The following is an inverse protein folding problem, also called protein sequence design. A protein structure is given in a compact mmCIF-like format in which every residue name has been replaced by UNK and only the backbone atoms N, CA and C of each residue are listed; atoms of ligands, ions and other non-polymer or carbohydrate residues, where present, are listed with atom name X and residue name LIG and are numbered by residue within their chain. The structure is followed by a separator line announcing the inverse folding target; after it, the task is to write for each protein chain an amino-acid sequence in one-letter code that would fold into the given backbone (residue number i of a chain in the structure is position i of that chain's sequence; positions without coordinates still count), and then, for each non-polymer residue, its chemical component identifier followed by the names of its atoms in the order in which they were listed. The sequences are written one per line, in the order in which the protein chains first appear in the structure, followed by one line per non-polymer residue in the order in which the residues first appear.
data_IF_374139817620
#
_entry.id   IF_374139817620
#
_cell.length_a   1.000
_cell.length_b   1.000
_cell.length_c   1.000
_cell.angle_alpha   90.00
_cell.angle_beta   90.00
_cell.angle_gamma   90.00
#
_symmetry.space_group_name_H-M   'P 1'
#
loop_
_entity.id
_entity.type
_entity.pdbx_description
1 polymer ?
#
# COMPACT_ATOMS: atom_id res chain seq x y z
N UNK A 1 -57.43 -35.40 37.43
CA UNK A 1 -57.16 -33.95 37.28
C UNK A 1 -55.94 -33.10 37.67
N UNK A 2 -55.05 -33.80 38.47
CA UNK A 2 -53.87 -32.70 39.75
C UNK A 2 -52.38 -33.08 39.53
N UNK A 3 -52.45 -33.83 38.27
CA UNK A 3 -50.56 -34.36 38.21
C UNK A 3 -50.27 -32.75 36.78
N UNK A 4 -50.95 -32.60 36.09
CA UNK A 4 -49.96 -31.77 34.73
C UNK A 4 -49.49 -30.23 35.12
N UNK A 5 -50.45 -29.62 36.84
CA UNK A 5 -49.84 -28.51 37.69
C UNK A 5 -49.15 -28.63 38.10
N UNK A 6 -48.09 -29.34 38.03
CA UNK A 6 -46.79 -29.21 38.91
C UNK A 6 -45.36 -29.01 38.10
N UNK A 7 -45.52 -29.91 36.76
CA UNK A 7 -44.46 -29.06 35.96
C UNK A 7 -43.87 -28.06 35.55
N UNK A 8 -44.84 -27.20 34.79
CA UNK A 8 -45.02 -25.98 34.86
C UNK A 8 -44.70 -24.84 35.81
N UNK A 9 -44.86 -24.64 36.89
CA UNK A 9 -44.65 -23.98 38.52
C UNK A 9 -43.30 -24.49 38.34
N UNK A 10 -42.62 -25.35 37.85
CA UNK A 10 -41.05 -25.52 38.31
C UNK A 10 -40.51 -24.92 37.19
N UNK A 11 -40.52 -24.99 36.21
CA UNK A 11 -40.08 -24.48 35.10
C UNK A 11 -40.13 -22.43 35.32
N UNK A 12 -40.96 -22.16 35.33
CA UNK A 12 -41.09 -21.03 35.59
C UNK A 12 -40.22 -20.17 36.96
N UNK A 13 -40.70 -21.01 37.69
CA UNK A 13 -39.67 -20.61 39.38
C UNK A 13 -38.20 -20.77 39.36
N UNK A 14 -37.63 -21.52 38.13
CA UNK A 14 -35.89 -21.76 37.82
C UNK A 14 -35.65 -20.96 36.85
N UNK A 15 -36.74 -19.93 35.81
CA UNK A 15 -36.54 -19.41 35.04
C UNK A 15 -36.72 -17.44 35.87
N UNK A 16 -37.33 -17.56 37.09
CA UNK A 16 -37.24 -16.15 38.01
C UNK A 16 -36.00 -16.13 38.75
N UNK A 17 -35.46 -17.15 38.97
CA UNK A 17 -34.11 -17.55 39.94
C UNK A 17 -32.72 -16.94 38.93
N UNK A 18 -32.65 -17.18 37.78
CA UNK A 18 -31.41 -16.81 37.00
C UNK A 18 -31.19 -15.24 36.51
N UNK A 19 -32.47 -14.78 36.48
CA UNK A 19 -32.85 -13.29 35.81
C UNK A 19 -32.65 -12.67 37.46
N UNK A 20 -32.85 -12.91 38.06
CA UNK A 20 -32.72 -12.37 39.82
C UNK A 20 -31.06 -12.00 39.49
N UNK A 21 -30.38 -13.40 39.49
CA UNK A 21 -28.93 -13.58 39.41
C UNK A 21 -28.15 -12.30 38.76
N UNK A 22 -28.57 -12.40 37.79
CA UNK A 22 -27.54 -11.21 36.73
C UNK A 22 -28.20 -9.76 36.85
N UNK A 23 -29.19 -9.39 37.61
CA UNK A 23 -29.74 -8.25 38.25
C UNK A 23 -29.22 -7.00 38.99
N UNK A 24 -28.46 -8.06 39.99
CA UNK A 24 -27.76 -7.67 41.22
C UNK A 24 -26.47 -7.15 41.34
N UNK A 25 -25.66 -7.72 40.50
CA UNK A 25 -24.19 -7.05 40.19
C UNK A 25 -23.67 -5.63 39.64
N UNK A 26 -24.76 -4.46 39.98
CA UNK A 26 -24.58 -3.03 39.71
C UNK A 26 -25.16 -2.52 40.81
N UNK A 27 -24.36 -1.84 41.58
CA UNK A 27 -24.20 -0.13 42.27
C UNK A 27 -24.25 -0.47 43.88
N UNK A 28 -23.14 -0.41 44.63
CA UNK A 28 -22.99 0.51 45.70
C UNK A 28 -21.42 0.32 46.48
N UNK A 29 -20.45 0.72 46.66
CA UNK A 29 -19.96 2.35 47.10
C UNK A 29 -19.30 1.65 48.64
N UNK A 30 -17.97 2.53 48.60
CA UNK A 30 -17.48 2.98 49.58
C UNK A 30 -15.95 2.34 50.03
N UNK A 31 -15.16 2.68 50.04
CA UNK A 31 -13.86 2.58 50.93
C UNK A 31 -13.31 2.02 51.56
N UNK A 32 -11.71 1.84 51.15
CA UNK A 32 -10.68 2.36 51.65
C UNK A 32 -9.52 0.86 52.00
N UNK A 33 -8.51 1.08 51.08
CA UNK A 33 -6.83 0.63 51.47
C UNK A 33 -6.56 -0.35 50.18
N UNK A 34 -5.85 0.23 49.95
CA UNK A 34 -4.47 -1.14 48.92
C UNK A 34 -4.05 -0.58 47.78
N UNK A 35 -3.43 0.28 47.62
CA UNK A 35 -2.53 -0.03 46.59
C UNK A 35 -2.33 -0.87 45.28
N UNK A 36 -2.58 -0.59 44.28
CA UNK A 36 -1.84 -0.92 43.20
C UNK A 36 -2.63 0.15 41.99
N UNK A 37 -1.03 1.33 41.90
CA UNK A 37 -0.91 1.81 40.72
C UNK A 37 -0.21 1.49 39.67
N UNK A 38 -1.33 1.26 38.31
CA UNK A 38 -1.00 0.50 37.37
C UNK A 38 0.07 1.64 36.63
N UNK A 39 1.81 0.90 37.16
CA UNK A 39 2.76 1.54 36.43
C UNK A 39 3.32 1.30 35.19
N UNK A 40 2.70 2.29 34.54
CA UNK A 40 3.04 2.01 33.00
C UNK A 40 1.51 2.61 32.05
N UNK A 41 1.10 3.73 32.06
CA UNK A 41 0.40 4.16 31.08
C UNK A 41 1.63 5.32 30.49
N UNK A 42 2.43 5.11 29.94
CA UNK A 42 3.51 6.10 28.81
C UNK A 42 2.08 6.62 27.85
N UNK A 43 1.69 7.75 28.22
CA UNK A 43 1.70 8.72 27.66
C UNK A 43 2.70 9.52 27.14
N UNK A 44 2.92 9.56 25.51
CA UNK A 44 4.38 10.37 25.27
C UNK A 44 3.93 11.42 25.11
N UNK A 45 4.41 12.51 26.03
CA UNK A 45 4.39 14.03 25.74
C UNK A 45 4.29 13.97 23.85
N UNK A 46 3.57 13.91 22.93
CA UNK A 46 4.32 14.32 21.60
C UNK A 46 4.85 15.64 21.24
N UNK A 47 6.35 15.74 21.46
CA UNK A 47 7.07 16.50 21.19
C UNK A 47 7.10 16.74 19.77
N UNK A 48 7.40 18.41 20.16
CA UNK A 48 7.40 18.90 18.48
C UNK A 48 8.48 18.20 17.40
N UNK A 49 9.08 17.66 17.88
CA UNK A 49 9.90 16.77 16.74
C UNK A 49 8.84 15.45 16.53
N UNK A 50 8.28 14.90 17.44
CA UNK A 50 7.67 13.59 16.47
C UNK A 50 6.36 14.06 15.22
N UNK A 51 5.82 15.65 15.94
CA UNK A 51 4.92 15.70 14.62
C UNK A 51 5.96 16.12 13.64
N UNK A 52 7.14 16.93 13.17
CA UNK A 52 8.02 16.79 12.38
C UNK A 52 8.51 15.71 11.67
N UNK A 53 8.65 14.69 12.44
CA UNK A 53 9.53 13.70 11.61
C UNK A 53 8.11 13.09 11.24
N UNK A 54 7.08 12.70 11.78
CA UNK A 54 5.80 12.37 10.85
C UNK A 54 4.79 13.02 10.32
N UNK A 55 5.00 14.29 9.96
CA UNK A 55 5.09 15.05 8.87
C UNK A 55 5.09 14.38 7.76
N UNK A 56 3.86 14.89 6.77
CA UNK A 56 4.10 14.48 5.02
C UNK A 56 4.69 15.25 4.38
N UNK A 57 5.26 16.29 4.89
CA UNK A 57 6.42 17.03 4.17
C UNK A 57 7.62 16.63 4.23
N UNK A 58 8.34 16.19 5.36
CA UNK A 58 9.44 15.28 5.95
C UNK A 58 9.28 13.94 5.15
N UNK A 59 8.17 12.71 5.03
CA UNK A 59 7.93 11.75 4.39
C UNK A 59 8.29 12.16 2.64
N UNK A 60 8.06 13.28 1.99
CA UNK A 60 7.52 13.46 1.01
C UNK A 60 9.26 14.01 0.30
N UNK A 61 10.46 15.00 1.32
CA UNK A 61 11.35 15.23 0.89
C UNK A 61 12.34 13.66 1.33
N UNK A 62 12.25 12.90 2.29
CA UNK A 62 13.02 11.60 2.37
C UNK A 62 12.69 10.66 0.96
N UNK A 63 11.20 10.96 0.77
CA UNK A 63 10.82 10.15 -1.08
C UNK A 63 11.71 10.96 -1.93
N UNK A 64 12.18 11.76 -1.88
CA UNK A 64 12.35 12.54 -2.91
C UNK A 64 14.04 12.15 -2.96
N UNK A 65 14.96 12.14 -2.14
CA UNK A 65 16.12 11.54 -1.51
C UNK A 65 16.22 10.40 -2.00
N UNK A 66 15.20 9.04 -2.00
CA UNK A 66 15.37 7.86 -2.03
C UNK A 66 15.44 7.85 -3.77
N UNK A 67 14.61 8.89 -4.41
CA UNK A 67 14.73 8.48 -5.39
C UNK A 67 15.69 8.72 -6.78
N UNK A 68 16.11 10.55 -6.27
CA UNK A 68 17.23 10.96 -6.35
C UNK A 68 18.50 9.61 -6.35
N UNK A 69 18.85 9.52 -5.15
CA UNK A 69 19.84 8.09 -5.05
C UNK A 69 19.85 6.97 -5.92
N UNK A 70 18.39 6.21 -6.17
CA UNK A 70 18.04 5.31 -7.61
C UNK A 70 18.71 5.84 -8.74
N UNK A 71 18.56 7.57 -9.09
CA UNK A 71 19.25 7.96 -10.56
C UNK A 71 20.28 7.88 -10.49
N UNK A 72 21.18 8.29 -9.02
CA UNK A 72 22.78 8.15 -8.86
C UNK A 72 22.82 6.71 -9.45
N UNK A 73 22.58 6.11 -8.65
CA UNK A 73 23.10 4.25 -8.94
C UNK A 73 22.41 4.37 -10.44
N UNK A 74 21.86 4.64 -11.44
CA UNK A 74 21.31 4.26 -12.97
C UNK A 74 23.14 5.19 -13.35
N UNK A 75 22.98 6.57 -13.36
CA UNK A 75 23.88 7.13 -13.80
C UNK A 75 25.54 6.61 -13.93
N UNK A 76 25.72 6.17 -11.95
CA UNK A 76 27.11 5.30 -12.10
C UNK A 76 27.31 3.92 -13.14
N UNK A 77 25.91 3.67 -12.93
CA UNK A 77 25.72 2.01 -14.02
C UNK A 77 26.38 2.32 -15.53
N UNK A 78 25.55 3.51 -15.82
CA UNK A 78 26.15 3.64 -17.50
C UNK A 78 27.47 4.27 -17.63
N UNK A 79 28.48 5.20 -16.44
CA UNK A 79 29.07 5.67 -16.70
C UNK A 79 30.02 5.29 -15.07
N UNK A 80 30.83 4.76 -15.32
CA UNK A 80 32.01 3.94 -14.35
C UNK A 80 32.89 5.00 -13.70
N UNK A 81 32.92 6.36 -13.51
CA UNK A 81 34.15 7.18 -13.53
C UNK A 81 33.84 8.75 -12.83
N UNK A 82 32.56 8.93 -12.90
CA UNK A 82 32.53 10.71 -12.68
C UNK A 82 32.83 10.84 -10.88
N UNK A 83 33.94 12.01 -10.57
CA UNK A 83 34.76 12.06 -9.38
C UNK A 83 33.25 12.60 -8.31
N UNK A 84 31.53 12.78 -8.84
CA UNK A 84 30.73 13.52 -7.82
C UNK A 84 30.13 11.83 -7.00
N UNK A 85 30.01 10.56 -7.58
CA UNK A 85 29.34 9.64 -7.58
C UNK A 85 29.74 9.36 -6.00
N UNK A 86 30.87 8.87 -5.76
CA UNK A 86 31.46 8.94 -4.11
C UNK A 86 30.82 10.08 -3.08
N UNK A 87 30.83 11.45 -3.68
CA UNK A 87 30.48 12.14 -2.85
C UNK A 87 28.91 12.30 -2.34
N UNK A 88 28.11 12.27 -3.51
CA UNK A 88 26.92 12.13 -3.38
C UNK A 88 26.07 10.68 -2.73
N UNK A 89 27.24 9.92 -2.81
CA UNK A 89 26.58 8.50 -2.27
C UNK A 89 26.98 8.82 0.01
N UNK A 90 27.83 9.48 0.40
CA UNK A 90 27.91 10.09 1.32
C UNK A 90 27.27 10.83 1.73
N UNK A 91 26.33 11.31 1.12
CA UNK A 91 25.47 12.54 1.55
C UNK A 91 23.93 11.88 1.89
N UNK A 92 23.70 10.53 0.51
CA UNK A 92 22.73 10.07 0.72
C UNK A 92 23.01 8.99 1.97
N UNK A 93 23.30 8.41 2.19
CA UNK A 93 24.02 7.36 3.22
C UNK A 93 23.61 8.48 4.77
N UNK A 94 24.67 9.64 4.77
CA UNK A 94 24.53 10.69 6.15
C UNK A 94 23.12 10.96 6.24
N UNK A 95 21.69 11.48 5.16
CA UNK A 95 20.78 11.28 5.23
C UNK A 95 20.11 10.88 5.72
N UNK A 96 19.89 9.41 5.11
CA UNK A 96 19.46 8.17 5.88
C UNK A 96 19.73 7.73 7.35
N UNK A 97 21.14 8.33 7.86
CA UNK A 97 21.74 7.63 9.17
C UNK A 97 20.93 8.74 9.64
N UNK A 98 21.33 10.23 9.83
CA UNK A 98 20.31 11.45 10.29
C UNK A 98 18.64 11.09 10.63
N UNK A 99 18.19 10.91 9.75
CA UNK A 99 16.52 10.23 9.14
C UNK A 99 16.54 8.92 10.27
N UNK A 100 16.62 8.04 10.06
CA UNK A 100 17.00 6.49 10.75
C UNK A 100 16.95 6.99 12.42
N UNK A 101 18.33 7.77 12.51
CA UNK A 101 18.41 8.11 14.27
C UNK A 101 17.71 8.98 14.58
N UNK A 102 17.26 9.95 13.96
CA UNK A 102 15.77 11.01 14.62
C UNK A 102 14.81 10.02 15.00
N UNK A 103 14.49 9.30 13.98
CA UNK A 103 12.91 8.37 14.27
C UNK A 103 13.03 7.51 15.29
N UNK A 104 14.39 7.07 15.42
CA UNK A 104 14.41 6.09 17.01
C UNK A 104 14.74 6.79 18.20
N UNK A 105 15.20 8.04 18.12
CA UNK A 105 14.97 8.75 18.71
C UNK A 105 13.61 9.15 19.83
N UNK A 106 13.12 9.65 18.62
CA UNK A 106 11.48 9.98 18.78
C UNK A 106 10.68 8.88 19.59
N UNK A 107 10.38 8.03 18.08
CA UNK A 107 9.72 6.69 18.66
C UNK A 107 10.27 5.73 20.26
N UNK A 108 11.45 6.04 20.59
CA UNK A 108 12.05 5.40 21.54
C UNK A 108 12.53 4.04 21.25
N UNK A 109 13.55 3.80 21.75
CA UNK A 109 14.36 1.84 21.22
C UNK A 109 13.42 1.29 21.71
N UNK A 110 12.53 1.44 22.91
CA UNK A 110 11.70 0.02 22.68
C UNK A 110 10.00 0.03 22.12
N UNK A 111 9.91 1.03 21.69
CA UNK A 111 8.67 1.09 20.79
C UNK A 111 9.09 0.60 19.45
N UNK A 112 10.56 1.24 18.85
CA UNK A 112 10.84 1.00 17.69
C UNK A 112 11.22 -0.69 17.27
N UNK A 113 11.61 -1.54 18.58
CA UNK A 113 12.19 -2.81 18.12
C UNK A 113 10.55 -3.63 18.63
N UNK A 114 9.84 -3.51 19.02
CA UNK A 114 8.43 -4.28 19.69
C UNK A 114 7.75 -4.79 18.54
N UNK A 115 7.81 -6.29 18.76
CA UNK A 115 7.11 -6.55 17.79
C UNK A 115 5.96 -6.73 17.14
N UNK A 116 4.79 -6.15 18.44
CA UNK A 116 3.70 -5.49 18.56
C UNK A 116 3.53 -3.87 17.35
N UNK A 117 4.76 -3.55 16.97
CA UNK A 117 4.39 -2.62 15.98
C UNK A 117 4.10 -2.81 14.70
N UNK A 118 2.99 -2.62 13.68
CA UNK A 118 2.86 -2.93 12.29
C UNK A 118 3.73 -2.48 11.78
N UNK A 119 4.57 -1.65 11.85
CA UNK A 119 5.49 -0.96 11.44
C UNK A 119 7.01 -1.80 11.46
N UNK A 120 7.21 -2.58 12.15
CA UNK A 120 8.34 -3.23 12.80
C UNK A 120 9.21 -3.97 11.50
N UNK A 121 8.72 -4.74 10.60
CA UNK A 121 8.95 -4.96 9.51
C UNK A 121 10.23 -3.92 8.69
N UNK A 122 9.46 -2.52 8.76
CA UNK A 122 10.16 -1.94 7.63
C UNK A 122 11.25 -0.77 8.45
N UNK A 123 10.76 -0.88 10.08
CA UNK A 123 11.38 -0.33 10.73
C UNK A 123 12.70 -1.34 10.64
N UNK A 124 13.38 -2.53 10.66
CA UNK A 124 14.12 -3.55 10.65
C UNK A 124 14.83 -3.61 9.66
N UNK A 125 14.24 -3.37 7.85
CA UNK A 125 14.63 -3.28 6.67
C UNK A 125 15.51 -1.89 6.40
N UNK A 126 15.08 -0.60 7.45
CA UNK A 126 15.53 0.43 7.06
C UNK A 126 16.65 0.56 7.84
N UNK A 127 16.74 -0.13 9.10
CA UNK A 127 18.30 -0.53 9.99
C UNK A 127 19.33 -1.06 9.22
N UNK A 128 18.82 -2.06 8.57
CA UNK A 128 19.64 -3.20 8.06
C UNK A 128 20.64 -2.46 6.64
N UNK A 129 19.61 -2.00 5.80
CA UNK A 129 20.19 -1.02 4.86
C UNK A 129 20.88 0.03 5.36
N UNK A 130 20.76 1.19 6.14
CA UNK A 130 21.79 1.91 6.57
C UNK A 130 22.97 1.33 7.25
N UNK A 131 22.62 -0.36 8.13
CA UNK A 131 23.88 -0.30 8.80
C UNK A 131 24.79 -1.02 7.44
N UNK A 132 24.55 -1.81 6.66
CA UNK A 132 24.98 -2.23 5.49
C UNK A 132 25.90 -1.05 4.72
N UNK A 133 25.75 0.35 4.77
CA UNK A 133 26.71 1.10 4.06
C UNK A 133 27.19 1.68 4.74
N UNK A 134 26.90 2.29 6.12
CA UNK A 134 27.62 2.47 7.27
C UNK A 134 29.16 1.39 7.13
N UNK A 135 28.43 -0.11 7.49
CA UNK A 135 29.32 -0.89 7.40
C UNK A 135 30.58 -0.90 6.29
N UNK A 136 30.03 -0.63 4.85
CA UNK A 136 30.70 -0.73 4.03
C UNK A 136 31.69 0.56 3.79
N UNK A 137 31.22 1.98 4.10
CA UNK A 137 32.06 2.87 4.16
C UNK A 137 33.48 3.12 5.12
N UNK A 138 32.90 2.03 6.60
CA UNK A 138 33.63 2.06 7.89
C UNK A 138 35.04 1.01 6.91
N UNK A 139 34.21 0.27 6.40
CA UNK A 139 35.16 -0.98 5.93
C UNK A 139 36.71 -0.19 4.93
N UNK A 140 36.05 0.66 4.23
CA UNK A 140 36.97 1.15 3.00
C UNK A 140 37.71 1.86 3.69
N UNK A 141 37.63 2.79 4.75
CA UNK A 141 38.36 3.88 5.62
C UNK A 141 39.18 2.95 6.51
N UNK A 142 39.19 1.75 7.16
CA UNK A 142 39.97 0.51 7.32
C UNK A 142 41.15 0.08 6.58
N UNK A 143 40.74 -0.28 5.70
CA UNK A 143 41.72 -0.48 4.45
C UNK A 143 42.71 0.72 4.06
N UNK A 144 42.50 1.97 4.19
CA UNK A 144 42.69 2.77 3.95
C UNK A 144 43.96 3.55 5.03
N UNK A 145 44.22 2.67 6.04
CA UNK A 145 44.72 2.91 7.46
C UNK A 145 45.83 1.69 7.41
N UNK A 146 45.47 0.32 6.78
CA UNK A 146 45.98 -0.65 7.11
C UNK A 146 47.05 -0.34 6.12
N UNK A 147 46.97 -0.07 4.59
CA UNK A 147 47.72 0.17 3.88
C UNK A 147 48.87 1.01 4.35
N UNK A 148 49.13 1.88 5.04
CA UNK A 148 49.66 2.66 6.13
C UNK A 148 50.45 2.11 6.90
N UNK A 149 50.28 1.14 7.29
CA UNK A 149 50.63 0.07 8.71
C UNK A 149 51.12 -0.87 8.78
N UNK A 150 51.01 -2.24 7.86
CA UNK A 150 51.80 -3.54 8.17
C UNK A 150 51.38 -4.19 7.02
N UNK A 151 52.26 -4.55 6.09
CA UNK A 151 52.02 -5.38 5.05
C UNK A 151 51.42 -7.16 5.05
N UNK A 152 50.86 -7.14 6.04
CA UNK A 152 50.86 -8.70 6.76
C UNK A 152 48.93 -9.02 7.16
N UNK A 153 48.00 -8.65 6.24
CA UNK A 153 46.39 -8.80 6.31
C UNK A 153 46.26 -9.47 5.25
N UNK A 154 46.04 -11.11 5.34
CA UNK A 154 44.81 -11.97 5.43
C UNK A 154 44.10 -12.03 3.75
N UNK A 155 44.34 -13.19 3.05
CA UNK A 155 43.51 -12.98 1.92
C UNK A 155 41.56 -13.04 2.32
N UNK A 156 41.75 -13.51 3.80
CA UNK A 156 40.66 -13.62 3.86
C UNK A 156 39.65 -12.00 4.21
N UNK A 157 39.98 -11.42 4.29
CA UNK A 157 40.03 -9.89 4.52
C UNK A 157 39.46 -9.33 3.31
N UNK A 158 40.04 -9.55 2.02
CA UNK A 158 39.71 -9.14 0.61
C UNK A 158 38.57 -10.10 0.21
N UNK A 159 38.42 -11.25 0.72
CA UNK A 159 36.95 -11.83 0.11
C UNK A 159 35.39 -11.61 1.05
N UNK A 160 35.81 -10.73 2.05
CA UNK A 160 35.00 -10.04 3.14
C UNK A 160 34.79 -8.43 2.31
N UNK A 161 35.43 -8.03 1.89
CA UNK A 161 35.17 -6.31 1.20
C UNK A 161 34.44 -6.89 -0.19
N UNK A 162 35.07 -7.71 -0.91
CA UNK A 162 34.58 -8.19 -2.28
C UNK A 162 33.26 -8.76 -2.04
N UNK A 163 32.73 -8.98 -1.11
CA UNK A 163 31.41 -9.34 -0.62
C UNK A 163 30.42 -7.94 -0.33
N UNK A 164 31.17 -7.15 0.66
CA UNK A 164 30.46 -5.68 1.00
C UNK A 164 30.13 -5.20 -0.01
N UNK A 165 31.41 -4.80 -0.78
CA UNK A 165 31.29 -3.99 -2.30
C UNK A 165 29.47 -4.71 -3.38
N UNK A 166 29.30 -6.27 -3.14
CA UNK A 166 28.36 -6.19 -3.87
C UNK A 166 26.98 -5.83 -2.92
N UNK A 167 27.05 -5.92 -1.81
CA UNK A 167 26.13 -5.04 -0.41
C UNK A 167 25.54 -3.84 -1.35
N UNK A 168 26.37 -2.98 -1.69
CA UNK A 168 26.42 -1.76 -2.58
C UNK A 168 24.84 -1.88 -3.43
N UNK A 169 24.90 -3.00 -3.96
CA UNK A 169 23.82 -3.11 -4.90
C UNK A 169 22.27 -3.11 -3.97
N UNK A 170 22.29 -3.25 -2.86
CA UNK A 170 21.18 -3.51 -1.88
C UNK A 170 21.02 -2.14 -1.49
N UNK A 171 21.63 -0.65 -1.81
CA UNK A 171 20.96 0.29 -1.97
C UNK A 171 19.92 0.88 -2.59
N UNK A 172 19.21 -0.19 -3.98
CA UNK A 172 18.01 -0.32 -5.29
C UNK A 172 17.10 -0.92 -3.84
N UNK A 173 17.10 -1.68 -3.26
CA UNK A 173 15.81 -1.91 -2.32
C UNK A 173 15.49 -0.76 -1.77
N UNK A 174 16.22 0.26 -1.36
CA UNK A 174 15.38 1.77 -0.84
C UNK A 174 14.20 1.83 -1.74
N UNK A 175 14.28 1.84 -2.58
CA UNK A 175 13.10 2.02 -3.58
C UNK A 175 11.76 1.36 -2.83
N UNK A 176 11.81 0.55 -1.74
CA UNK A 176 10.47 0.01 -1.59
C UNK A 176 9.74 0.40 -0.36
N UNK A 177 11.09 1.31 0.27
CA UNK A 177 10.47 2.08 1.28
C UNK A 177 9.68 3.20 0.35
N UNK A 178 9.64 3.62 -0.42
CA UNK A 178 8.78 4.23 -1.45
C UNK A 178 7.38 3.70 -1.64
N UNK A 179 7.83 2.50 -1.99
CA UNK A 179 6.90 1.31 -2.12
C UNK A 179 5.56 1.09 -1.27
N UNK A 180 6.22 1.26 0.12
CA UNK A 180 5.66 0.85 1.15
C UNK A 180 4.76 2.19 1.57
N UNK A 181 5.51 3.30 1.18
CA UNK A 181 4.28 4.60 1.36
C UNK A 181 3.27 4.49 0.05
N UNK A 182 3.48 4.15 -1.07
CA UNK A 182 2.77 3.82 -2.25
C UNK A 182 1.66 2.56 -1.97
N UNK A 183 2.21 1.63 -1.00
CA UNK A 183 1.28 0.11 -0.83
C UNK A 183 0.31 0.79 -0.11
N UNK A 184 0.20 1.36 1.04
CA UNK A 184 -0.75 2.00 2.42
C UNK A 184 -1.77 2.90 1.06
N UNK A 185 -1.29 3.18 0.02
CA UNK A 185 -1.96 4.23 -1.30
C UNK A 185 -3.04 3.07 -1.87
N UNK A 186 -2.36 1.97 -2.20
CA UNK A 186 -2.61 0.99 -2.98
C UNK A 186 -3.16 -0.17 -2.45
N UNK A 187 -3.55 -0.27 -1.24
CA UNK A 187 -4.40 -0.73 -0.59
C UNK A 187 -5.92 -0.25 -0.36
N UNK A 188 -5.76 1.32 0.02
CA UNK A 188 -6.89 2.31 -0.70
C UNK A 188 -7.70 1.99 -2.28
N UNK A 189 -6.85 1.69 -2.99
CA UNK A 189 -7.01 1.34 -4.15
C UNK A 189 -7.66 0.27 -4.57
N UNK A 190 -7.49 -1.00 -3.51
CA UNK A 190 -7.52 -2.62 -3.42
C UNK A 190 -9.19 -2.81 -3.30
N UNK A 191 -9.47 -1.43 -3.14
CA UNK A 191 -11.60 -1.54 -3.22
C UNK A 191 -11.71 -1.37 -4.47
N UNK A 192 -11.36 -1.04 -5.10
CA UNK A 192 -11.81 -1.02 -6.83
C UNK A 192 -10.98 -2.19 -7.48
N UNK A 193 -10.23 -2.88 -7.27
CA UNK A 193 -9.55 -4.33 -7.74
C UNK A 193 -11.00 -5.13 -8.23
N UNK A 194 -11.74 -5.31 -6.90
CA UNK A 194 -12.86 -6.04 -7.13
C UNK A 194 -13.91 -6.14 -8.13
N UNK A 195 -13.76 -4.59 -8.45
CA UNK A 195 -14.60 -4.28 -9.44
C UNK A 195 -13.76 -4.40 -10.70
N UNK A 196 -12.64 -4.58 -11.38
CA UNK A 196 -11.73 -4.54 -12.30
C UNK A 196 -11.55 -6.26 -12.40
N UNK A 197 -11.64 -7.06 -11.36
CA UNK A 197 -11.04 -8.34 -11.62
C UNK A 197 -13.12 -8.72 -11.90
N UNK A 198 -13.92 -8.46 -11.29
CA UNK A 198 -15.03 -8.57 -12.10
C UNK A 198 -15.37 -8.48 -13.52
N UNK A 199 -14.93 -7.72 -14.19
CA UNK A 199 -15.13 -6.93 -15.25
C UNK A 199 -13.95 -7.60 -16.16
N UNK A 200 -12.50 -7.58 -15.84
CA UNK A 200 -11.59 -8.22 -16.04
C UNK A 200 -12.12 -10.02 -16.81
N UNK A 201 -13.00 -10.34 -15.67
CA UNK A 201 -13.51 -11.41 -15.78
C UNK A 201 -14.66 -11.86 -16.89
N UNK A 202 -15.22 -10.60 -16.98
CA UNK A 202 -16.58 -10.42 -18.55
C UNK A 202 -15.42 -10.42 -19.66
N UNK A 203 -14.90 -9.76 -19.64
CA UNK A 203 -13.92 -9.60 -20.68
C UNK A 203 -13.03 -10.92 -21.05
N UNK A 204 -12.78 -12.04 -20.25
CA UNK A 204 -11.95 -12.74 -20.73
C UNK A 204 -12.77 -13.94 -21.45
N UNK A 205 -14.62 -14.16 -20.09
CA UNK A 205 -15.15 -14.35 -20.77
C UNK A 205 -15.60 -14.64 -22.31
N UNK A 206 -16.20 -13.48 -22.94
CA UNK A 206 -15.97 -12.89 -24.45
C UNK A 206 -14.97 -13.37 -25.14
N UNK A 207 -14.17 -13.00 -24.46
CA UNK A 207 -12.97 -13.09 -25.70
C UNK A 207 -12.29 -15.26 -25.48
N UNK A 208 -12.86 -15.60 -24.50
CA UNK A 208 -13.00 -17.24 -25.07
C UNK A 208 -13.88 -17.72 -25.94
N UNK A 209 -15.20 -17.36 -25.53
CA UNK A 209 -16.75 -17.76 -26.47
C UNK A 209 -16.31 -17.54 -27.84
N UNK A 210 -15.44 -16.32 -28.49
CA UNK A 210 -15.00 -15.60 -29.59
C UNK A 210 -13.78 -16.57 -30.05
N UNK A 211 -12.85 -16.86 -28.64
CA UNK A 211 -11.82 -17.99 -29.66
C UNK A 211 -12.17 -19.28 -29.85
N UNK A 212 -13.79 -19.80 -28.83
CA UNK A 212 -13.89 -20.90 -29.46
C UNK A 212 -14.62 -20.66 -30.55
N UNK A 213 -15.29 -19.47 -31.09
CA UNK A 213 -15.95 -20.01 -32.11
C UNK A 213 -15.31 -19.66 -33.50
N UNK A 214 -14.31 -18.72 -33.45
CA UNK A 214 -12.94 -18.70 -33.83
C UNK A 214 -12.29 -19.92 -34.59
N UNK A 215 -11.69 -20.21 -33.29
CA UNK A 215 -10.73 -21.62 -34.02
C UNK A 215 -12.06 -22.90 -34.59
N UNK A 216 -13.15 -22.82 -34.37
CA UNK A 216 -14.10 -23.99 -34.83
C UNK A 216 -14.45 -23.11 -36.75
N UNK A 217 -14.55 -21.88 -36.95
CA UNK A 217 -15.05 -21.46 -37.92
C UNK A 217 -13.74 -21.32 -39.21
N UNK A 218 -12.32 -21.16 -38.68
CA UNK A 218 -11.38 -21.31 -39.14
C UNK A 218 -9.92 -21.90 -38.64
N UNK A 219 -10.20 -22.73 -37.76
CA UNK A 219 -8.55 -23.19 -37.42
C UNK A 219 -8.87 -24.62 -37.98
N UNK A 220 -9.69 -24.64 -38.86
CA UNK A 220 -9.61 -26.35 -39.91
C UNK A 220 -9.67 -25.31 -41.25
N UNK A 221 -8.81 -25.02 -41.31
CA UNK A 221 -7.97 -24.90 -42.90
C UNK A 221 -8.46 -26.08 -43.77
N UNK A 222 -8.86 -25.78 -44.72
CA UNK A 222 -8.68 -26.80 -46.41
C UNK A 222 -7.53 -27.09 -46.28
N UNK A 223 -6.93 -28.22 -47.35
CA UNK A 223 -5.21 -28.54 -47.62
C UNK A 223 -5.10 -27.66 -48.42
N UNK A 224 -5.71 -27.23 -49.41
CA UNK A 224 -5.59 -26.82 -50.42
C UNK A 224 -5.25 -25.05 -50.65
N UNK A 225 -5.82 -24.82 -49.59
CA UNK A 225 -5.88 -23.42 -49.28
C UNK A 225 -4.44 -22.64 -48.83
N UNK A 226 -3.88 -21.52 -49.71
CA UNK A 226 -2.70 -20.89 -49.46
C UNK A 226 -2.28 -20.63 -48.25
N UNK A 227 -3.61 -20.14 -47.56
CA UNK A 227 -3.32 -19.66 -45.97
C UNK A 227 -3.67 -20.26 -45.20
N UNK A 228 -3.40 -22.10 -44.96
CA UNK A 228 -3.62 -22.44 -43.92
C UNK A 228 -2.63 -22.83 -43.33
N UNK A 229 -1.63 -22.49 -43.68
CA UNK A 229 -0.37 -22.39 -42.44
C UNK A 229 -0.57 -21.50 -41.68
N UNK A 230 -1.16 -19.95 -41.89
CA UNK A 230 -0.86 -19.15 -41.09
C UNK A 230 -2.41 -18.78 -40.21
N UNK A 231 -3.32 -19.88 -40.68
CA UNK A 231 -4.53 -19.55 -40.22
C UNK A 231 -4.63 -20.54 -39.14
N UNK A 232 -3.80 -22.02 -39.40
CA UNK A 232 -3.21 -22.84 -38.01
C UNK A 232 -2.31 -22.63 -37.12
N UNK A 233 -1.31 -21.14 -37.54
CA UNK A 233 -0.60 -20.87 -36.56
C UNK A 233 -1.45 -19.40 -35.57
N UNK A 234 -2.45 -19.29 -35.88
CA UNK A 234 -3.26 -18.18 -35.25
C UNK A 234 -4.53 -18.44 -34.83
N UNK A 235 -5.31 -19.07 -35.83
CA UNK A 235 -6.73 -19.98 -35.11
C UNK A 235 -6.49 -21.27 -34.91
N UNK A 236 -6.02 -22.07 -34.96
CA UNK A 236 -5.26 -23.76 -34.92
C UNK A 236 -5.89 -24.26 -33.38
N UNK A 237 -5.52 -23.14 -32.33
CA UNK A 237 -6.27 -23.18 -31.26
C UNK A 237 -7.11 -22.43 -30.55
N UNK A 238 -7.94 -22.98 -29.42
CA UNK A 238 -8.39 -21.87 -28.53
C UNK A 238 -7.51 -20.64 -27.99
N UNK A 239 -6.61 -21.58 -27.27
CA UNK A 239 -5.61 -20.29 -26.56
C UNK A 239 -5.68 -19.45 -27.72
N UNK A 240 -4.64 -19.63 -28.92
CA UNK A 240 -3.85 -19.25 -29.90
C UNK A 240 -4.72 -17.97 -30.43
N UNK A 241 -6.03 -18.45 -30.74
CA UNK A 241 -7.38 -17.93 -31.38
C UNK A 241 -7.83 -16.72 -30.01
N UNK A 242 -7.83 -16.77 -28.79
CA UNK A 242 -7.81 -16.04 -27.52
C UNK A 242 -6.59 -15.09 -27.49
N UNK A 243 -5.10 -15.22 -27.83
CA UNK A 243 -4.38 -14.65 -27.74
C UNK A 243 -4.24 -13.68 -29.20
N UNK A 244 -4.37 -14.17 -30.20
CA UNK A 244 -4.24 -13.17 -31.65
C UNK A 244 -5.48 -12.38 -31.44
N UNK A 245 -6.95 -12.54 -30.87
CA UNK A 245 -8.18 -11.42 -30.63
C UNK A 245 -7.42 -10.50 -29.60
N UNK A 246 -6.60 -11.37 -27.95
CA UNK A 246 -5.95 -10.17 -27.42
C UNK A 246 -5.06 -8.96 -27.75
N UNK A 247 -4.13 -9.83 -28.83
CA UNK A 247 -3.39 -9.06 -29.58
C UNK A 247 -4.12 -7.35 -29.82
N UNK A 248 -5.17 -8.34 -31.69
CA UNK A 248 -5.99 -7.50 -32.21
C UNK A 248 -6.40 -6.39 -31.67
N UNK A 249 -7.29 -6.58 -30.62
CA UNK A 249 -7.98 -5.39 -29.81
C UNK A 249 -6.93 -4.50 -29.13
N UNK A 250 -5.60 -4.85 -28.66
CA UNK A 250 -5.15 -4.59 -28.20
C UNK A 250 -4.34 -3.31 -29.58
N UNK A 251 -3.73 -3.65 -30.39
CA UNK A 251 -3.20 -3.18 -31.29
C UNK A 251 -3.89 -3.90 -32.60
N UNK A 252 -4.63 -3.05 -33.39
CA UNK A 252 -5.34 -3.43 -34.32
C UNK A 252 -4.84 -3.19 -35.65
N UNK A 253 -3.54 -4.49 -35.65
CA UNK A 253 -2.91 -4.69 -37.10
C UNK A 253 -3.37 -5.16 -38.17
N UNK A 254 -4.67 -4.54 -39.75
CA UNK A 254 -5.98 -5.03 -39.92
C UNK A 254 -4.76 -5.75 -41.19
N UNK A 255 -3.46 -5.13 -41.70
CA UNK A 255 -2.80 -5.29 -42.70
C UNK A 255 -1.92 -6.82 -43.22
N UNK A 256 -2.39 -7.55 -41.99
CA UNK A 256 -2.04 -8.77 -41.38
C UNK A 256 -2.89 -10.01 -41.94
N UNK A 257 -4.10 -9.54 -41.87
CA UNK A 257 -5.04 -10.45 -41.94
C UNK A 257 -6.03 -9.59 -42.80
N UNK A 258 -5.51 -9.05 -43.60
CA UNK A 258 -6.57 -8.83 -45.44
C UNK A 258 -7.21 -10.11 -46.14
N UNK A 259 -6.46 -11.21 -46.54
CA UNK A 259 -6.93 -12.03 -47.12
C UNK A 259 -8.07 -12.95 -46.41
N UNK A 260 -8.59 -12.59 -45.60
CA UNK A 260 -10.20 -13.19 -45.09
C UNK A 260 -11.17 -12.43 -44.89
N UNK A 261 -11.65 -12.22 -45.97
CA UNK A 261 -13.25 -11.11 -45.59
C UNK A 261 -13.95 -11.53 -44.61
N UNK A 262 -14.42 -12.81 -43.75
CA UNK A 262 -15.06 -13.05 -43.35
C UNK A 262 -14.50 -13.16 -41.57
N UNK A 263 -13.03 -12.84 -41.47
CA UNK A 263 -11.72 -12.58 -40.44
C UNK A 263 -12.88 -11.36 -40.13
N UNK A 264 -12.59 -10.31 -40.91
CA UNK A 264 -12.78 -9.09 -40.41
C UNK A 264 -14.14 -8.61 -40.12
N UNK A 265 -15.04 -9.10 -40.54
CA UNK A 265 -16.64 -9.28 -40.43
C UNK A 265 -16.71 -9.78 -38.93
N UNK A 266 -16.03 -10.50 -38.20
CA UNK A 266 -16.04 -11.21 -37.28
C UNK A 266 -15.43 -10.14 -35.81
N UNK A 267 -14.07 -10.23 -36.39
CA UNK A 267 -13.18 -8.92 -35.51
C UNK A 267 -13.69 -7.78 -35.88
N UNK A 268 -14.58 -7.16 -36.36
CA UNK A 268 -14.88 -5.71 -36.08
C UNK A 268 -16.07 -5.78 -34.78
N UNK A 269 -17.29 -7.04 -35.08
CA UNK A 269 -18.01 -7.10 -33.99
C UNK A 269 -17.48 -7.15 -33.10
N UNK A 270 -16.84 -8.25 -33.02
CA UNK A 270 -16.10 -8.86 -31.11
C UNK A 270 -15.41 -7.40 -30.79
N UNK A 271 -14.46 -6.83 -31.11
CA UNK A 271 -13.71 -5.51 -31.36
C UNK A 271 -14.95 -4.47 -30.36
N UNK A 272 -15.84 -4.32 -31.85
CA UNK A 272 -16.70 -3.18 -31.54
C UNK A 272 -17.47 -3.39 -30.06
N UNK A 273 -18.08 -4.66 -29.86
CA UNK A 273 -18.62 -5.35 -28.55
C UNK A 273 -17.95 -5.31 -27.51
N UNK A 274 -16.51 -5.38 -27.43
CA UNK A 274 -15.70 -5.70 -26.25
C UNK A 274 -15.03 -4.05 -26.20
N UNK A 275 -15.01 -3.14 -26.90
CA UNK A 275 -14.74 -1.42 -26.96
C UNK A 275 -16.03 -1.06 -26.10
N UNK A 276 -17.13 -1.60 -26.68
CA UNK A 276 -18.32 -1.01 -25.54
C UNK A 276 -18.57 -1.57 -24.29
N UNK A 277 -17.87 -2.79 -24.13
CA UNK A 277 -18.10 -3.35 -23.12
C UNK A 277 -17.03 -2.55 -21.60
N UNK A 278 -15.80 -2.29 -22.87
CA UNK A 278 -14.83 -1.63 -21.81
C UNK A 278 -15.59 -0.52 -21.35
N UNK A 279 -15.37 0.35 -22.40
CA UNK A 279 -16.03 1.94 -22.65
C UNK A 279 -17.24 1.92 -21.30
N UNK A 280 -18.24 0.75 -21.31
CA UNK A 280 -19.61 1.05 -20.29
C UNK A 280 -18.29 1.03 -18.86
N UNK A 281 -17.97 -0.43 -18.78
CA UNK A 281 -17.38 -0.47 -17.54
C UNK A 281 -16.29 0.52 -16.75
N UNK A 282 -15.10 1.13 -17.95
CA UNK A 282 -14.54 2.42 -17.65
C UNK A 282 -15.04 3.51 -17.20
N UNK A 283 -16.59 3.72 -17.84
CA UNK A 283 -17.40 4.49 -17.34
C UNK A 283 -18.80 4.02 -15.65
N UNK A 284 -18.58 3.01 -15.67
CA UNK A 284 -18.90 2.54 -14.23
C UNK A 284 -17.87 2.53 -12.85
N UNK A 285 -16.90 2.10 -13.41
CA UNK A 285 -15.92 2.02 -12.49
C UNK A 285 -15.49 3.78 -12.15
N UNK A 286 -15.23 4.62 -13.09
CA UNK A 286 -15.32 6.15 -12.42
C UNK A 286 -16.03 6.70 -11.93
N UNK A 287 -17.56 6.12 -12.39
CA UNK A 287 -18.68 6.29 -11.59
C UNK A 287 -18.46 6.09 -9.85
N UNK A 288 -18.29 4.79 -10.06
CA UNK A 288 -17.81 4.04 -8.61
C UNK A 288 -17.01 4.85 -7.65
N UNK A 289 -15.85 5.42 -8.20
CA UNK A 289 -14.94 5.64 -7.37
C UNK A 289 -15.35 7.19 -7.36
N UNK A 290 -15.81 7.95 -8.26
CA UNK A 290 -16.62 9.15 -8.09
C UNK A 290 -17.37 9.62 -6.65
N UNK A 291 -18.10 8.16 -6.84
CA UNK A 291 -19.48 8.17 -5.83
C UNK A 291 -18.46 8.48 -4.38
N UNK A 292 -17.77 7.11 -4.30
CA UNK A 292 -17.37 7.01 -3.10
C UNK A 292 -15.98 7.84 -2.72
N UNK A 293 -15.98 8.32 -3.80
CA UNK A 293 -14.73 9.90 -2.91
C UNK A 293 -15.71 10.60 -2.65
N UNK A 294 -16.60 11.61 -3.10
CA UNK A 294 -17.95 12.58 -2.87
C UNK A 294 -18.01 11.92 -1.39
N UNK A 295 -18.61 10.43 -1.54
CA UNK A 295 -19.03 9.98 0.35
C UNK A 295 -17.84 10.46 1.15
N UNK A 296 -16.79 10.04 0.94
CA UNK A 296 -15.50 10.19 1.67
C UNK A 296 -15.42 11.42 1.87
N UNK A 297 -15.40 12.30 1.28
CA UNK A 297 -15.59 14.06 1.52
C UNK A 297 -16.38 14.68 2.50
N UNK A 298 -17.81 14.22 1.97
CA UNK A 298 -18.89 14.60 2.54
C UNK A 298 -18.42 14.27 4.18
N UNK A 299 -18.42 12.63 4.49
CA UNK A 299 -18.45 12.39 5.45
C UNK A 299 -17.48 12.57 6.87
N UNK A 300 -15.85 12.81 5.80
CA UNK A 300 -15.40 13.33 6.89
C UNK A 300 -15.44 15.11 6.67
N UNK A 301 -16.30 15.48 6.19
CA UNK A 301 -16.24 17.27 6.40
C UNK A 301 -17.15 16.98 7.56
N UNK A 302 -18.28 16.54 7.50
CA UNK A 302 -19.80 16.35 8.76
C UNK A 302 -18.50 16.08 9.65
N UNK A 303 -18.00 14.86 9.83
CA UNK A 303 -17.70 14.98 10.96
C UNK A 303 -16.64 15.67 11.89
N UNK A 304 -15.69 16.33 10.85
CA UNK A 304 -14.92 17.80 11.25
C UNK A 304 -15.46 18.54 11.48
N UNK A 305 -16.85 18.90 11.10
CA UNK A 305 -17.67 20.36 11.44
C UNK A 305 -18.50 19.96 12.94
N UNK A 306 -18.63 18.62 13.12
CA UNK A 306 -19.28 18.15 14.31
C UNK A 306 -18.36 18.01 15.56
N UNK A 307 -16.67 17.90 15.46
CA UNK A 307 -16.01 17.68 15.90
C UNK A 307 -15.37 19.49 16.50
N UNK A 308 -15.61 20.08 15.17
CA UNK A 308 -15.53 21.52 15.62
C UNK A 308 -16.14 21.84 16.53
N UNK A 309 -17.82 21.68 15.91
CA UNK A 309 -19.00 22.48 17.13
C UNK A 309 -18.95 21.58 18.37
N UNK A 310 -18.58 21.02 18.55
CA UNK A 310 -18.17 20.01 19.95
C UNK A 310 -17.41 20.54 20.64
N UNK A 311 -15.87 20.27 20.35
CA UNK A 311 -14.89 21.39 20.41
C UNK A 311 -15.23 23.04 21.20
N UNK A 312 -15.81 23.77 20.21
CA UNK A 312 -16.60 24.81 20.54
C UNK A 312 -17.48 24.98 21.52
N UNK A 313 -18.54 24.31 21.61
CA UNK A 313 -19.51 24.23 22.69
C UNK A 313 -18.93 23.94 24.02
N UNK A 314 -17.80 22.42 24.25
CA UNK A 314 -17.13 22.16 25.27
C UNK A 314 -15.93 23.44 25.77
N UNK A 315 -15.79 23.99 25.25
CA UNK A 315 -14.53 24.68 25.59
C UNK A 315 -14.83 26.72 26.22
N UNK A 316 -16.34 26.44 26.70
CA UNK A 316 -17.27 27.64 27.64
C UNK A 316 -17.02 28.69 27.04
N UNK A 317 -16.71 29.23 25.24
CA UNK A 317 -17.14 30.47 25.49
C UNK A 317 -18.54 31.01 25.67
N UNK A 318 -18.45 31.88 26.76
CA UNK A 318 -19.83 32.58 27.04
C UNK A 318 -19.91 33.87 26.10
N UNK A 319 -20.60 33.39 24.87
CA UNK A 319 -21.15 34.37 24.27
C UNK A 319 -22.11 35.70 24.76
N UNK A 320 -21.56 36.08 25.77
CA UNK A 320 -22.16 37.50 26.48
C UNK A 320 -21.28 38.62 25.32
N UNK A 321 -22.40 38.21 24.55
CA UNK A 321 -22.27 39.97 23.95
C UNK A 321 -22.15 41.25 24.13
N UNK A 322 -21.08 41.56 24.55
CA UNK A 322 -20.46 43.42 25.40
C UNK A 322 -21.74 43.89 24.57
N UNK A 323 -22.75 44.30 25.16
CA UNK A 323 -23.29 45.30 24.77
C UNK A 323 -22.74 46.70 25.73
N UNK A 324 -22.37 47.48 24.32
CA UNK A 324 -21.35 48.88 24.66
C UNK A 324 -22.84 49.32 25.86
N UNK A 325 -22.26 49.68 27.22
CA UNK A 325 -23.41 50.46 27.60
C UNK A 325 -23.75 51.85 27.75
N UNK A 326 -22.49 52.12 26.65
CA UNK A 326 -21.69 53.85 27.08
C UNK A 326 -22.95 55.08 25.52
N UNK A 327 -24.03 54.33 25.69
CA UNK A 327 -25.32 55.28 25.04
C UNK A 327 -26.52 55.22 25.80
N UNK A 328 -26.23 55.38 27.06
CA UNK A 328 -27.56 55.85 28.22
C UNK A 328 -27.21 56.62 28.97
N UNK A 329 -26.81 57.85 28.44
CA UNK A 329 -26.88 58.88 29.58
C UNK A 329 -27.27 60.16 28.61
N UNK A 330 -29.06 59.87 28.32
CA UNK A 330 -29.63 61.23 28.36
C UNK A 330 -30.73 61.21 29.08
#
# INVERSE_FOLDING_TARGET
MARANGRSRSIEEKTHLLSSEHAYMTVASDDDEGLERDPFEYTPSRGRAQDVIESRFFNIVIGAVIVANAIVIGLETDNEGFWLYPMLEDIFLGTFVVELSARICVRGLCSFWSTSNPDFNWNLFDFVLVGIGVADRGLVSLRAAQVSGSHHASSSLFLVLRTFRLLRILRIFRIFRVLKQMYLQAISFASAVGSVLGVGSLVLLIVYICGIVITRLYGNAEPDDPLALVKQEYFGTVGASMLTLFQLMAFPDMERFQPAEGIVIVFVIVDDCVVVVVVVVDVVVVVDVVVAVTVVVVVVGVVVVLVIIVVVCDSGVDWQCHVPQDRMRG
#
